data_IF_347943933530
#
_entry.id   IF_347943933530
#
_cell.length_a   1.000
_cell.length_b   1.000
_cell.length_c   1.000
_cell.angle_alpha   90.00
_cell.angle_beta   90.00
_cell.angle_gamma   90.00
#
_symmetry.space_group_name_H-M   'P 1'
#
loop_
_entity.id
_entity.type
_entity.pdbx_description
1 polymer ?
#
# COMPACT_ATOMS: atom_id res chain seq x y z
N UNK A 1 1.95 0.25 -22.25
CA UNK A 1 1.18 0.99 -20.98
C UNK A 1 1.19 0.54 -19.93
N UNK A 2 1.48 1.45 -18.78
CA UNK A 2 2.58 1.24 -17.66
C UNK A 2 1.32 1.38 -16.54
N UNK A 3 1.58 0.77 -15.25
CA UNK A 3 0.73 1.03 -14.37
C UNK A 3 2.04 1.39 -13.24
N UNK A 4 1.56 2.13 -11.96
CA UNK A 4 2.51 2.59 -10.90
C UNK A 4 1.64 1.63 -10.02
N UNK A 5 2.67 0.86 -9.04
CA UNK A 5 1.91 -0.40 -8.35
C UNK A 5 2.38 0.10 -6.52
N UNK A 6 1.60 0.49 -5.52
CA UNK A 6 1.72 0.82 -4.28
C UNK A 6 2.55 -1.12 -3.84
N UNK A 7 3.44 -0.96 -3.11
CA UNK A 7 4.01 -2.31 -3.18
C UNK A 7 5.10 -2.00 -1.40
N UNK A 8 4.55 -2.80 -1.05
CA UNK A 8 4.60 -3.49 0.59
C UNK A 8 5.63 -4.40 0.51
N UNK A 9 6.54 -5.40 0.02
CA UNK A 9 6.82 -6.14 -0.18
C UNK A 9 6.11 -7.48 0.36
N UNK A 10 4.80 -7.38 0.71
CA UNK A 10 4.26 -8.43 1.05
C UNK A 10 3.73 -9.43 -0.24
N UNK A 11 3.23 -10.56 0.09
CA UNK A 11 2.58 -11.45 -1.13
C UNK A 11 1.65 -11.17 -1.76
N UNK A 12 0.54 -9.53 -1.25
CA UNK A 12 -0.69 -9.33 -2.05
C UNK A 12 -0.06 -8.21 -2.88
N UNK A 13 0.68 -7.43 -2.94
CA UNK A 13 0.81 -6.62 -3.55
C UNK A 13 2.02 -6.94 -4.93
N UNK A 14 2.64 -8.28 -4.55
CA UNK A 14 3.15 -9.43 -5.14
C UNK A 14 2.33 -10.10 -6.52
N UNK A 15 1.12 -10.55 -5.87
CA UNK A 15 0.46 -10.88 -6.97
C UNK A 15 -0.37 -9.86 -7.21
N UNK A 16 -0.69 -8.80 -6.91
CA UNK A 16 -1.62 -7.93 -7.72
C UNK A 16 -0.75 -7.24 -8.88
N UNK A 17 0.60 -7.36 -9.17
CA UNK A 17 1.24 -7.30 -9.76
C UNK A 17 2.02 -7.96 -10.64
N UNK A 18 1.72 -9.56 -10.06
CA UNK A 18 1.98 -10.25 -11.32
C UNK A 18 0.72 -10.50 -12.26
N UNK A 19 -0.25 -10.45 -11.54
CA UNK A 19 -1.52 -10.53 -12.63
C UNK A 19 -1.97 -9.26 -13.44
N UNK A 20 -1.13 -7.98 -13.21
CA UNK A 20 -0.99 -7.02 -13.83
C UNK A 20 0.19 -7.19 -15.53
N UNK A 21 1.02 -7.44 -14.85
CA UNK A 21 2.55 -7.97 -16.06
C UNK A 21 2.13 -9.33 -16.52
N UNK A 22 1.33 -9.97 -16.47
CA UNK A 22 0.75 -11.25 -16.83
C UNK A 22 0.20 -10.98 -17.83
N UNK A 23 -0.85 -10.00 -17.91
CA UNK A 23 -1.57 -9.16 -19.23
C UNK A 23 -0.32 -8.39 -20.36
N UNK A 24 1.04 -8.10 -19.76
CA UNK A 24 2.27 -7.32 -20.99
C UNK A 24 1.66 -5.92 -20.68
N UNK A 25 0.94 -5.38 -19.39
CA UNK A 25 1.31 -3.95 -18.92
C UNK A 25 2.85 -4.21 -17.78
N UNK A 26 3.29 -3.08 -18.48
CA UNK A 26 4.48 -2.69 -17.37
C UNK A 26 4.04 -1.96 -16.10
N UNK A 27 5.23 -2.37 -15.44
CA UNK A 27 4.57 -2.23 -13.80
C UNK A 27 5.54 -1.58 -13.14
N UNK A 28 5.95 -0.52 -12.61
CA UNK A 28 6.93 0.45 -11.14
C UNK A 28 6.46 0.05 -10.00
N UNK A 29 6.82 -0.51 -9.32
CA UNK A 29 6.58 -0.37 -7.51
C UNK A 29 7.32 0.42 -7.29
N UNK A 30 6.32 1.02 -6.71
CA UNK A 30 6.52 2.38 -5.28
C UNK A 30 6.52 1.53 -4.04
N UNK A 31 7.92 1.96 -3.16
CA UNK A 31 7.30 1.29 -1.84
C UNK A 31 7.71 3.34 -1.41
N UNK A 32 6.69 3.33 -0.55
CA UNK A 32 5.91 4.62 -0.27
C UNK A 32 7.29 4.52 1.40
N UNK A 33 7.81 4.64 1.58
CA UNK A 33 8.52 5.04 2.85
C UNK A 33 7.87 6.29 3.85
N UNK A 34 7.05 5.97 4.95
CA UNK A 34 6.14 6.71 5.64
C UNK A 34 7.03 6.94 7.19
N UNK A 35 8.56 5.86 7.26
CA UNK A 35 9.32 5.94 8.89
C UNK A 35 8.83 5.50 9.60
N UNK A 36 7.40 4.52 9.16
CA UNK A 36 7.14 3.65 10.35
C UNK A 36 6.93 2.20 10.01
N UNK A 37 7.67 1.51 8.76
CA UNK A 37 8.03 0.50 8.73
C UNK A 37 9.11 -0.41 9.81
N UNK A 38 9.54 -0.98 9.46
CA UNK A 38 11.32 -2.31 10.22
C UNK A 38 12.11 -1.81 10.34
N UNK A 39 12.88 -1.39 11.39
CA UNK A 39 13.88 -1.01 11.49
C UNK A 39 15.33 -1.55 10.36
N UNK A 40 15.17 -2.84 10.09
CA UNK A 40 15.65 -3.09 8.95
C UNK A 40 16.00 -2.37 7.69
N UNK A 41 16.73 -2.21 6.98
CA UNK A 41 16.57 -1.65 5.94
C UNK A 41 16.26 -2.72 4.51
N UNK A 42 15.11 -2.61 4.03
CA UNK A 42 14.77 -3.60 3.16
C UNK A 42 14.61 -2.92 1.62
N UNK A 43 15.46 -2.24 1.00
CA UNK A 43 15.13 -1.83 -0.33
C UNK A 43 15.58 -2.92 -0.96
N UNK A 44 17.00 -3.80 -0.87
CA UNK A 44 17.29 -4.53 -2.14
C UNK A 44 16.70 -5.55 -1.99
N UNK A 45 16.01 -6.33 -0.94
CA UNK A 45 14.86 -7.43 -0.50
C UNK A 45 13.72 -6.83 -1.71
N UNK A 46 13.30 -6.07 -1.61
CA UNK A 46 12.26 -5.49 -1.89
C UNK A 46 12.48 -5.35 -3.59
N UNK A 47 13.17 -5.24 -3.54
CA UNK A 47 13.97 -4.50 -5.43
C UNK A 47 13.79 -6.25 -6.02
N UNK A 48 14.55 -7.21 -5.66
CA UNK A 48 14.61 -8.37 -6.04
C UNK A 48 13.04 -9.07 -5.99
N UNK A 49 12.72 -8.74 -5.25
CA UNK A 49 10.98 -9.32 -5.45
C UNK A 49 10.41 -8.45 -6.59
N UNK A 50 10.30 -7.47 -6.65
CA UNK A 50 9.82 -6.79 -7.88
C UNK A 50 9.99 -7.23 -9.11
N UNK A 51 11.47 -7.59 -9.02
CA UNK A 51 12.52 -8.17 -10.12
C UNK A 51 11.81 -9.35 -10.80
N UNK A 52 11.54 -10.04 -9.56
CA UNK A 52 10.88 -12.18 -9.59
C UNK A 52 9.90 -11.39 -10.48
N UNK A 53 9.22 -10.60 -10.40
CA UNK A 53 7.76 -10.39 -11.26
C UNK A 53 7.43 -9.59 -12.54
N UNK A 54 9.00 -9.04 -12.97
CA UNK A 54 9.19 -8.35 -13.73
C UNK A 54 8.74 -7.06 -13.71
N UNK A 55 8.90 -6.21 -12.82
CA UNK A 55 8.81 -4.80 -12.33
C UNK A 55 9.54 -4.44 -11.92
N UNK A 56 9.66 -2.51 -12.08
CA UNK A 56 11.16 -1.84 -12.03
C UNK A 56 10.53 -1.46 -10.43
N UNK A 57 11.76 -1.35 -9.67
CA UNK A 57 11.08 -0.92 -8.11
C UNK A 57 11.72 0.70 -8.20
N UNK A 58 11.32 1.31 -6.67
CA UNK A 58 11.82 2.36 -6.62
C UNK A 58 11.16 2.81 -4.90
N UNK A 59 12.03 3.06 -4.59
CA UNK A 59 11.35 3.39 -2.91
C UNK A 59 11.31 5.19 -3.00
N UNK A 60 10.16 5.76 -2.32
CA UNK A 60 9.53 7.38 -2.70
C UNK A 60 9.82 7.59 -1.08
N UNK A 61 10.65 8.37 -0.51
CA UNK A 61 10.69 9.20 0.46
C UNK A 61 9.75 10.03 1.04
N UNK A 62 8.80 10.06 1.88
CA UNK A 62 7.87 10.82 2.36
C UNK A 62 7.57 11.18 3.42
N UNK A 63 8.19 10.66 4.57
CA UNK A 63 8.25 10.66 5.77
C UNK A 63 8.14 11.75 6.50
N UNK A 64 8.78 13.12 6.17
CA UNK A 64 7.99 14.19 6.44
C UNK A 64 7.10 14.68 5.81
N UNK A 65 6.35 14.76 5.19
CA UNK A 65 5.70 14.97 4.68
C UNK A 65 4.22 14.38 5.41
N UNK A 66 4.63 12.88 5.40
CA UNK A 66 3.65 12.17 6.33
C UNK A 66 3.54 12.11 7.96
N UNK A 67 4.26 12.74 7.83
CA UNK A 67 5.13 13.11 9.94
C UNK A 67 3.82 14.62 10.09
N UNK A 68 3.55 15.48 8.92
CA UNK A 68 3.10 16.84 9.10
C UNK A 68 1.66 17.02 8.80
N UNK A 69 1.08 15.60 7.52
CA UNK A 69 -0.18 15.70 7.49
C UNK A 69 -0.75 14.50 7.73
N UNK A 70 -0.13 13.72 8.01
CA UNK A 70 -0.81 12.76 8.11
C UNK A 70 -0.78 12.13 9.96
N UNK A 71 0.26 12.22 10.36
CA UNK A 71 0.39 11.37 12.19
C UNK A 71 -0.32 11.78 12.66
N UNK A 72 -0.02 13.11 12.66
CA UNK A 72 -0.76 14.31 14.26
C UNK A 72 -2.01 14.75 13.94
N UNK A 73 -2.50 14.43 12.98
CA UNK A 73 -3.72 14.80 12.18
C UNK A 73 -4.44 14.22 11.41
N UNK A 74 -4.37 13.46 11.72
CA UNK A 74 -5.31 12.59 10.91
C UNK A 74 -6.93 12.59 10.78
N UNK A 75 -7.47 12.93 9.44
CA UNK A 75 -8.79 13.04 9.41
C UNK A 75 -10.10 12.29 9.40
N UNK A 76 -9.87 11.21 9.78
CA UNK A 76 -10.21 9.75 10.31
C UNK A 76 -10.14 9.28 11.29
N UNK A 77 -9.24 9.61 12.21
CA UNK A 77 -8.46 9.33 13.50
C UNK A 77 -7.85 8.59 13.61
N UNK A 78 -7.76 7.55 14.63
CA UNK A 78 -6.87 6.69 14.95
C UNK A 78 -7.45 5.54 15.29
N UNK A 79 -6.91 4.46 14.74
CA UNK A 79 -7.61 2.56 15.05
C UNK A 79 -6.69 2.22 16.24
N UNK A 80 -6.12 0.67 16.35
CA UNK A 80 -5.45 0.40 17.27
C UNK A 80 -4.43 1.12 17.45
N UNK A 81 -4.33 1.85 18.80
CA UNK A 81 -2.90 2.63 19.12
C UNK A 81 -2.65 3.72 18.26
N UNK A 82 -1.73 3.94 17.03
CA UNK A 82 -1.62 5.09 16.76
C UNK A 82 -1.94 4.60 15.39
N UNK A 83 -2.63 3.95 14.75
CA UNK A 83 -2.73 3.54 13.18
C UNK A 83 -4.07 4.67 12.49
N UNK A 84 -3.44 5.94 11.69
CA UNK A 84 -4.07 6.35 10.63
C UNK A 84 -4.46 5.91 9.92
N UNK A 85 -4.65 4.17 9.54
CA UNK A 85 -4.61 3.57 8.15
C UNK A 85 -5.64 3.75 6.91
N UNK A 86 -6.67 4.76 7.21
CA UNK A 86 -7.26 5.12 6.37
C UNK A 86 -6.50 6.49 5.51
N UNK A 87 -6.29 7.28 6.66
CA UNK A 87 -5.56 8.40 5.72
C UNK A 87 -3.95 8.47 5.11
N UNK A 88 -3.42 7.16 5.97
CA UNK A 88 -1.63 6.57 5.29
C UNK A 88 -1.94 6.29 4.43
N UNK A 89 -3.26 5.18 3.95
CA UNK A 89 -3.63 4.77 2.52
C UNK A 89 -4.07 5.71 1.55
N UNK A 90 -4.35 6.55 2.00
CA UNK A 90 -5.12 7.71 0.66
C UNK A 90 -3.74 8.45 0.81
N UNK A 91 -3.34 9.34 1.81
CA UNK A 91 -2.04 10.00 1.35
C UNK A 91 -0.74 9.12 0.43
N UNK A 92 -1.06 7.88 0.53
CA UNK A 92 0.31 6.53 -0.32
C UNK A 92 -0.14 6.98 -1.63
N UNK A 93 -1.46 6.95 -1.85
CA UNK A 93 -2.63 6.69 -3.50
C UNK A 93 -2.56 8.05 -4.11
N UNK A 94 -2.61 9.37 -3.00
CA UNK A 94 -2.60 10.86 -3.67
C UNK A 94 -0.89 11.17 -3.96
N UNK A 95 0.25 10.36 -3.40
CA UNK A 95 1.16 10.79 -3.63
C UNK A 95 1.79 9.89 -4.99
N UNK A 96 0.87 8.48 -5.28
CA UNK A 96 1.25 7.59 -6.80
C UNK A 96 0.68 8.53 -7.20
N UNK A 97 -0.87 9.01 -7.50
CA UNK A 97 -1.75 9.65 -8.22
C UNK A 97 -0.84 11.04 -9.04
N UNK A 98 -0.47 11.77 -8.10
CA UNK A 98 0.62 13.17 -8.40
C UNK A 98 1.76 12.66 -9.60
N UNK A 99 2.43 11.25 -9.20
CA UNK A 99 3.05 10.79 -10.20
C UNK A 99 2.76 10.31 -11.08
N UNK A 100 1.38 10.27 -11.82
CA UNK A 100 1.48 9.32 -12.71
C UNK A 100 1.60 10.30 -14.04
N UNK A 101 1.31 11.55 -13.97
CA UNK A 101 2.26 11.60 -15.45
C UNK A 101 3.46 12.01 -15.93
N UNK A 102 4.17 12.53 -14.54
CA UNK A 102 5.95 12.36 -14.60
C UNK A 102 6.34 10.77 -14.97
N UNK A 103 6.04 9.84 -14.83
CA UNK A 103 6.03 8.43 -14.84
C UNK A 103 5.50 8.32 -15.93
N UNK A 104 4.75 8.85 -16.80
CA UNK A 104 4.02 8.21 -18.12
C UNK A 104 3.04 6.90 -17.90
N UNK A 105 2.54 6.97 -16.70
CA UNK A 105 1.89 5.88 -16.57
C UNK A 105 0.72 6.27 -16.10
N UNK A 106 -0.67 5.17 -16.61
CA UNK A 106 -1.94 5.66 -17.25
C UNK A 106 -2.88 5.52 -15.60
N UNK A 107 -2.32 4.27 -14.42
CA UNK A 107 -3.14 4.02 -13.71
C UNK A 107 -2.30 3.53 -12.11
N UNK A 108 -3.31 2.99 -11.18
CA UNK A 108 -2.17 2.55 -9.72
C UNK A 108 -2.75 1.32 -9.77
N UNK A 109 -2.16 0.28 -9.15
CA UNK A 109 -2.61 -0.88 -8.58
C UNK A 109 -1.88 -1.24 -6.83
N UNK A 110 -3.08 -2.25 -6.07
CA UNK A 110 -2.53 -2.11 -4.79
C UNK A 110 -2.76 -3.74 -4.74
N UNK A 111 -1.71 -4.04 -3.79
CA UNK A 111 -2.36 -5.64 -3.10
C UNK A 111 -3.66 -5.01 -1.89
N UNK A 112 -4.38 -4.33 -2.21
CA UNK A 112 -5.54 -4.15 -1.09
C UNK A 112 -6.54 -4.99 -1.16
N UNK A 113 -7.11 -6.34 -0.52
CA UNK A 113 -8.06 -7.38 -0.59
C UNK A 113 -9.58 -6.93 0.68
N UNK A 114 -10.60 -6.55 -0.04
CA UNK A 114 -11.93 -6.77 0.45
C UNK A 114 -12.22 -7.59 1.70
N UNK A 115 -12.22 -6.31 2.90
CA UNK A 115 -12.52 -7.19 3.47
C UNK A 115 -11.22 -7.69 4.94
N UNK A 116 -9.94 -8.22 4.04
CA UNK A 116 -9.26 -8.50 5.09
C UNK A 116 -8.17 -7.57 6.32
N UNK A 117 -8.31 -6.27 5.94
CA UNK A 117 -7.95 -6.04 7.30
C UNK A 117 -8.78 -4.94 7.81
N UNK A 118 -9.20 -4.90 9.08
CA UNK A 118 -10.15 -4.49 9.51
C UNK A 118 -9.82 -2.69 9.78
N UNK A 119 -9.41 -1.95 9.72
CA UNK A 119 -9.50 -0.66 9.67
C UNK A 119 -9.49 -0.03 8.55
N UNK A 120 -8.92 -0.70 7.06
CA UNK A 120 -8.38 0.23 6.40
C UNK A 120 -8.95 -0.67 4.68
N UNK A 121 -9.20 -1.59 5.26
CA UNK A 121 -10.00 -2.75 3.39
C UNK A 121 -11.30 -3.28 3.82
N UNK A 122 -12.12 -2.33 4.68
CA UNK A 122 -13.65 -2.68 4.63
C UNK A 122 -14.30 -1.63 3.86
N UNK A 123 -15.13 -1.98 3.13
CA UNK A 123 -16.14 -1.27 2.01
C UNK A 123 -15.83 0.34 1.96
N UNK A 124 -16.52 0.68 3.10
CA UNK A 124 -16.90 2.13 3.53
C UNK A 124 -15.43 2.67 3.77
N UNK A 125 -14.42 1.71 4.19
CA UNK A 125 -12.46 2.54 4.67
C UNK A 125 -12.46 2.56 3.06
N UNK A 126 -12.54 1.59 2.14
CA UNK A 126 -11.71 2.09 0.61
C UNK A 126 -12.63 3.06 -0.03
N UNK A 127 -14.09 3.00 0.04
CA UNK A 127 -13.95 4.72 -0.32
C UNK A 127 -13.80 5.74 -0.03
N UNK A 128 -13.75 5.90 2.15
CA UNK A 128 -13.40 7.25 2.72
C UNK A 128 -11.87 7.30 2.03
N UNK A 129 -10.86 6.66 1.53
CA UNK A 129 -9.99 6.37 1.20
C UNK A 129 -9.26 6.67 -0.37
N UNK A 130 -10.59 6.52 -0.91
CA UNK A 130 -10.18 6.84 -2.50
C UNK A 130 -11.23 8.62 -2.57
N UNK A 131 -11.88 8.61 -1.73
CA UNK A 131 -12.27 10.39 -1.74
C UNK A 131 -11.30 11.18 -1.18
N UNK A 132 -10.81 10.44 0.03
CA UNK A 132 -8.87 11.39 0.31
C UNK A 132 -7.89 11.62 -0.16
N UNK A 133 -8.22 10.67 -0.85
CA UNK A 133 -6.74 10.48 -1.66
C UNK A 133 -7.02 11.56 -3.40
N UNK A 134 -8.28 11.77 -3.35
CA UNK A 134 -9.18 12.71 -4.48
C UNK A 134 -8.88 11.75 -5.81
N UNK A 135 -9.42 10.36 -6.26
CA UNK A 135 -9.32 9.30 -7.04
C UNK A 135 -10.58 9.59 -7.59
N UNK A 136 -10.94 10.80 -8.60
CA UNK A 136 -12.07 11.35 -9.07
C UNK A 136 -12.44 10.48 -10.36
N UNK A 137 -11.25 9.96 -11.13
CA UNK A 137 -11.61 8.93 -12.35
C UNK A 137 -11.24 7.55 -12.38
N UNK A 138 -11.39 7.02 -11.08
CA UNK A 138 -11.62 5.46 -10.66
C UNK A 138 -10.39 4.70 -11.14
N UNK A 139 -8.85 5.60 -11.09
CA UNK A 139 -7.64 5.29 -11.41
C UNK A 139 -7.22 4.15 -10.43
N UNK A 140 -7.62 3.62 -9.44
CA UNK A 140 -7.19 2.99 -8.00
C UNK A 140 -7.25 1.30 -8.74
N UNK A 141 -7.23 1.15 -9.00
CA UNK A 141 -7.19 -0.91 -9.42
C UNK A 141 -6.91 -1.69 -8.64
N UNK A 142 -7.36 -2.59 -8.07
CA UNK A 142 -7.47 -3.80 -6.71
C UNK A 142 -7.43 -4.80 -7.22
N UNK A 143 -6.56 -5.63 -7.59
CA UNK A 143 -6.51 -6.59 -8.72
C UNK A 143 -7.14 -8.04 -7.98
N UNK A 144 -6.28 -8.08 -6.70
CA UNK A 144 -6.81 -9.01 -5.57
C UNK A 144 -8.21 -9.13 -5.75
N UNK A 145 -9.12 -8.36 -5.31
CA UNK A 145 -10.50 -8.41 -5.44
C UNK A 145 -11.30 -6.99 -5.73
N UNK A 146 -10.50 -7.55 -7.42
CA UNK A 146 -11.30 -6.54 -8.36
C UNK A 146 -12.98 -7.27 -8.38
N UNK A 147 -13.21 -8.18 -8.73
CA UNK A 147 -14.07 -8.93 -9.07
C UNK A 147 -15.22 -8.62 -8.08
N UNK A 148 -14.97 -8.25 -6.92
CA UNK A 148 -16.21 -7.93 -5.27
C UNK A 148 -16.47 -6.17 -5.65
N UNK A 149 -16.16 -5.49 -6.26
CA UNK A 149 -15.90 -4.40 -6.24
C UNK A 149 -16.58 -3.42 -7.83
N UNK A 150 -16.80 -2.41 -7.75
CA UNK A 150 -17.19 -1.72 -8.85
C UNK A 150 -16.41 -1.56 -10.47
N UNK A 151 -16.32 -1.39 -11.41
CA UNK A 151 -15.27 -1.36 -12.54
C UNK A 151 -14.67 -0.08 -11.96
N UNK A 152 -13.76 -0.07 -12.06
CA UNK A 152 -12.65 0.73 -12.01
C UNK A 152 -12.25 1.79 -14.04
N UNK A 153 -11.96 2.92 -13.87
CA UNK A 153 -11.36 3.41 -15.01
C UNK A 153 -10.29 2.63 -15.97
N UNK A 154 -9.32 1.93 -15.54
CA UNK A 154 -9.17 0.86 -16.38
C UNK A 154 -9.67 -0.64 -16.62
N UNK A 155 -10.13 -1.18 -15.92
CA UNK A 155 -11.84 -1.93 -16.09
C UNK A 155 -12.49 -1.46 -17.63
N UNK A 156 -13.19 -0.64 -17.13
CA UNK A 156 -14.31 0.19 -18.25
C UNK A 156 -13.48 0.38 -19.66
N UNK A 157 -12.34 0.85 -19.67
CA UNK A 157 -11.73 0.94 -21.11
C UNK A 157 -10.74 -0.07 -21.78
N UNK A 158 -11.31 -1.31 -21.21
CA UNK A 158 -10.52 -2.56 -21.55
C UNK A 158 -8.88 -2.42 -21.30
N UNK A 159 -8.34 -1.01 -20.78
CA UNK A 159 -7.04 -1.22 -20.75
C UNK A 159 -6.75 -2.79 -19.61
N UNK A 160 -7.29 -2.90 -18.87
CA UNK A 160 -7.35 -4.57 -17.93
C UNK A 160 -8.19 -5.39 -18.23
N UNK A 161 -7.91 -6.33 -18.52
CA UNK A 161 -8.98 -7.61 -18.85
C UNK A 161 -9.45 -8.13 -17.17
N UNK A 162 -10.75 -7.68 -17.13
CA UNK A 162 -10.88 -8.02 -15.22
C UNK A 162 -11.47 -10.14 -14.86
N UNK A 163 -11.75 -10.37 -16.16
CA UNK A 163 -11.46 -11.66 -16.29
C UNK A 163 -10.21 -12.52 -15.74
N UNK A 164 -9.09 -11.98 -15.76
CA UNK A 164 -7.60 -12.31 -15.25
C UNK A 164 -7.34 -11.44 -13.60
N UNK A 165 -8.09 -10.96 -13.10
CA UNK A 165 -7.98 -10.83 -11.98
C UNK A 165 -9.00 -11.46 -11.11
N UNK A 166 -9.08 -11.12 -9.58
CA UNK A 166 -9.57 -12.15 -8.93
C UNK A 166 -10.42 -11.87 -8.07
N UNK A 167 -11.19 -12.20 -7.20
CA UNK A 167 -12.28 -11.66 -6.57
C UNK A 167 -12.26 -12.24 -4.68
N UNK A 168 -10.95 -11.78 -4.58
CA UNK A 168 -10.63 -12.31 -2.83
C UNK A 168 -11.47 -11.39 -1.85
N UNK A 169 -12.00 -11.81 -0.73
CA UNK A 169 -12.30 -11.63 0.22
C UNK A 169 -11.97 -12.09 1.56
N UNK A 170 -12.33 -10.82 2.76
CA UNK A 170 -11.94 -11.55 3.99
C UNK A 170 -10.80 -12.08 4.22
N UNK A 171 -10.48 -12.57 5.29
CA UNK A 171 -8.99 -13.00 5.76
C UNK A 171 -8.41 -14.34 5.84
N UNK A 172 -9.10 -14.87 4.83
CA UNK A 172 -8.32 -16.53 4.25
C UNK A 172 -7.24 -15.82 3.10
N UNK A 173 -6.17 -16.18 3.68
CA UNK A 173 -5.10 -16.67 2.85
C UNK A 173 -5.01 -17.54 2.00
N UNK A 174 -5.61 -18.49 1.97
CA UNK A 174 -6.01 -20.18 1.32
C UNK A 174 -5.42 -19.79 -0.52
N UNK A 175 -6.34 -18.87 -1.28
CA UNK A 175 -6.40 -18.26 -2.43
C UNK A 175 -5.38 -17.45 -2.82
N UNK A 176 -4.52 -16.24 -1.72
CA UNK A 176 -3.63 -15.90 -2.46
C UNK A 176 -2.01 -17.07 -2.81
N UNK A 177 -2.21 -17.88 -0.95
CA UNK A 177 -1.12 -18.93 -1.38
C UNK A 177 -0.99 -20.03 -2.50
N UNK A 178 -2.59 -20.27 -3.01
CA UNK A 178 -2.28 -20.59 -4.61
C UNK A 178 -1.74 -20.26 -5.80
N UNK A 179 -2.13 -19.08 -5.52
CA UNK A 179 -2.10 -18.28 -6.97
C UNK A 179 -0.04 -18.44 -6.49
N UNK A 180 0.57 -17.99 -5.09
CA UNK A 180 2.11 -17.55 -4.81
C UNK A 180 2.60 -18.81 -5.64
N UNK A 181 2.21 -20.33 -5.38
CA UNK A 181 2.39 -21.33 -6.06
C UNK A 181 2.57 -21.97 -7.71
N UNK A 182 1.30 -21.19 -7.67
CA UNK A 182 1.02 -21.13 -9.45
C UNK A 182 1.67 -19.89 -10.10
N UNK A 183 2.57 -19.13 -9.88
CA UNK A 183 3.36 -18.56 -10.19
C UNK A 183 4.88 -18.71 -9.53
N UNK A 184 5.05 -19.68 -8.98
CA UNK A 184 6.47 -19.75 -8.63
C UNK A 184 7.12 -18.47 -7.56
N UNK A 185 5.90 -17.74 -6.94
CA UNK A 185 6.40 -16.93 -5.77
C UNK A 185 6.60 -17.34 -4.41
N UNK A 186 8.15 -17.82 -4.22
CA UNK A 186 8.75 -18.60 -3.08
C UNK A 186 9.66 -17.65 -2.12
N UNK A 187 9.42 -15.71 -2.41
CA UNK A 187 10.56 -15.23 -1.60
C UNK A 187 9.23 -14.02 -1.35
N UNK A 188 8.43 -14.13 -0.34
CA UNK A 188 8.02 -12.57 0.08
C UNK A 188 7.50 -12.67 1.28
N UNK A 189 7.42 -11.68 2.15
CA UNK A 189 7.27 -11.21 3.41
C UNK A 189 6.38 -12.02 4.20
N UNK A 190 6.51 -13.04 5.05
CA UNK A 190 5.88 -13.37 5.94
C UNK A 190 4.58 -12.41 6.51
N UNK A 191 3.44 -12.75 7.42
CA UNK A 191 2.46 -12.27 7.81
C UNK A 191 2.64 -11.99 9.28
N UNK A 192 3.37 -10.80 9.51
CA UNK A 192 4.04 -10.74 10.80
C UNK A 192 4.85 -9.54 10.90
N UNK A 193 5.23 -8.96 10.06
CA UNK A 193 5.82 -7.12 10.55
C UNK A 193 4.21 -6.04 10.25
N UNK A 194 3.81 -5.94 11.34
CA UNK A 194 3.00 -5.40 11.63
C UNK A 194 3.59 -3.65 11.77
N UNK A 195 2.64 -2.57 11.20
CA UNK A 195 3.42 -1.28 10.85
C UNK A 195 3.56 -0.77 12.46
N UNK A 196 4.57 -0.08 12.89
CA UNK A 196 5.50 0.25 13.99
C UNK A 196 4.47 0.86 15.01
N UNK A 197 3.24 2.14 14.67
CA UNK A 197 1.76 2.86 14.55
C UNK A 197 1.25 1.92 15.03
N UNK A 198 1.22 0.45 15.30
CA UNK A 198 0.10 -0.17 16.08
C UNK A 198 0.36 -1.14 17.06
N UNK A 199 2.07 -0.93 17.47
CA UNK A 199 2.30 -0.99 18.94
C UNK A 199 1.92 -0.68 19.91
N UNK A 200 1.56 -0.84 21.18
CA UNK A 200 1.54 -0.34 22.23
C UNK A 200 2.80 0.14 22.89
N UNK A 201 4.05 -0.16 22.92
CA UNK A 201 5.33 0.40 23.41
C UNK A 201 5.36 1.60 22.66
N UNK A 202 5.75 1.49 21.41
CA UNK A 202 5.59 2.84 20.39
C UNK A 202 4.70 4.07 20.13
N UNK A 203 3.73 3.60 20.16
CA UNK A 203 2.59 4.09 19.99
C UNK A 203 2.77 5.24 22.23
N UNK A 204 3.44 4.60 22.57
CA UNK A 204 3.09 5.46 24.28
C UNK A 204 4.72 6.14 23.81
N UNK A 205 5.69 5.77 23.50
CA UNK A 205 6.94 6.90 23.34
C UNK A 205 6.85 7.89 22.24
N UNK A 206 5.72 7.51 21.01
CA UNK A 206 5.38 8.72 20.38
C UNK A 206 4.36 9.29 21.33
N UNK A 207 3.75 8.99 22.01
CA UNK A 207 2.90 10.23 23.05
C UNK A 207 3.66 11.08 23.75
N UNK A 208 4.49 10.32 24.49
CA UNK A 208 5.55 10.95 25.47
C UNK A 208 6.33 11.82 24.86
N UNK A 209 6.76 11.67 23.53
CA UNK A 209 7.59 12.55 22.86
C UNK A 209 7.07 13.63 22.66
N UNK A 210 5.69 13.64 21.83
CA UNK A 210 4.68 15.09 21.61
C UNK A 210 4.25 15.60 22.97
N UNK A 211 4.10 15.27 23.95
CA UNK A 211 4.02 16.24 25.31
C UNK A 211 4.48 17.20 25.36
N UNK A 212 5.98 16.77 25.26
CA UNK A 212 6.71 17.54 25.23
C UNK A 212 7.93 18.70 24.16
N UNK A 213 7.63 17.82 23.51
CA UNK A 213 7.75 18.24 21.55
C UNK A 213 6.94 18.30 21.08
N UNK A 214 6.06 19.24 20.48
CA UNK A 214 4.94 19.20 19.39
C UNK A 214 5.76 19.75 18.28
N UNK A 215 6.74 19.70 17.64
CA UNK A 215 7.36 19.94 16.47
C UNK A 215 8.16 19.12 16.59
N UNK A 216 8.02 17.28 16.24
CA UNK A 216 8.25 16.59 16.16
C UNK A 216 9.20 16.25 15.16
N UNK A 217 10.41 15.91 14.65
CA UNK A 217 11.26 15.92 13.64
C UNK A 217 10.73 14.23 13.20
N UNK A 218 11.65 13.76 11.65
CA UNK A 218 12.17 12.64 11.26
C UNK A 218 12.56 12.09 12.10
N UNK A 219 13.58 12.75 12.20
CA UNK A 219 14.61 11.97 13.12
C UNK A 219 14.45 11.75 14.30
N UNK A 220 13.49 12.50 15.23
CA UNK A 220 13.01 12.00 16.67
C UNK A 220 12.87 10.76 16.27
N UNK A 221 11.26 10.70 15.51
CA UNK A 221 10.72 9.80 15.06
C UNK A 221 11.46 8.63 14.73
N UNK A 222 12.38 8.41 14.06
CA UNK A 222 13.22 7.56 13.70
C UNK A 222 14.11 7.13 14.84
N UNK A 223 14.66 7.87 15.87
CA UNK A 223 15.24 7.61 17.51
C UNK A 223 14.07 6.90 18.19
N UNK A 224 12.85 7.08 18.39
CA UNK A 224 11.74 6.04 19.39
C UNK A 224 11.53 4.91 18.65
N UNK A 225 12.23 4.01 17.49
CA UNK A 225 12.28 3.02 17.19
C UNK A 225 12.99 1.91 17.71
N UNK A 226 14.33 2.44 18.39
CA UNK A 226 14.84 2.18 19.74
C UNK A 226 14.58 2.11 21.03
#
# INVERSE_FOLDING_TARGET
MKALALFSGGLDSMLAMKLITAQGIEVKALNINIGFGSTSDKSEIMKKRAAMIGADFEMIDVRNSYLQEVLFNPQYGYGKHFNPCIDCHAFMFKTALAMLKEENASFIITGEVLGQRPMSQRSDAMAKVKKLALDEEDLILRPMCAKNLPLTKPEREGWVDREKLEGISGRSRKRQLELAAKFGLEDFESPGGGCLLTLDNFAKKIRDFIEFDKDMQVNDAQLLKY
#
